data_IF_905405537962
#
_entry.id   IF_905405537962
#
_cell.length_a   1.000
_cell.length_b   1.000
_cell.length_c   1.000
_cell.angle_alpha   90.00
_cell.angle_beta   90.00
_cell.angle_gamma   90.00
#
_symmetry.space_group_name_H-M   'P 1'
#
loop_
_entity.id
_entity.type
_entity.pdbx_description
1 polymer ?
#
# COMPACT_ATOMS: atom_id res chain seq x y z
N UNK A 1 -25.70 28.85 -40.22
CA UNK A 1 -26.97 29.31 -39.94
C UNK A 1 -26.39 29.13 -42.29
N UNK A 2 -27.50 27.93 -42.51
CA UNK A 2 -27.47 28.18 -43.81
C UNK A 2 -28.43 29.21 -44.71
N UNK A 3 -27.59 29.92 -45.88
CA UNK A 3 -28.00 30.66 -46.92
C UNK A 3 -29.23 30.34 -47.70
N UNK A 4 -29.71 31.43 -48.00
CA UNK A 4 -30.82 30.80 -49.02
C UNK A 4 -30.32 30.19 -50.35
N UNK A 5 -28.87 30.17 -50.46
CA UNK A 5 -27.98 29.62 -51.68
C UNK A 5 -27.87 28.43 -50.86
N UNK A 6 -28.11 27.54 -50.05
CA UNK A 6 -27.83 26.40 -49.50
C UNK A 6 -26.50 26.49 -48.74
N UNK A 7 -25.59 27.32 -49.27
CA UNK A 7 -24.10 27.08 -48.26
C UNK A 7 -24.21 27.47 -46.60
N UNK A 8 -23.46 26.87 -45.88
CA UNK A 8 -23.15 26.75 -44.50
C UNK A 8 -22.35 28.13 -44.22
N UNK A 9 -22.89 29.11 -43.67
CA UNK A 9 -22.29 30.28 -43.42
C UNK A 9 -21.94 30.62 -41.87
N UNK A 10 -20.50 30.55 -41.47
CA UNK A 10 -20.32 30.43 -40.23
C UNK A 10 -20.10 32.22 -38.69
N UNK A 11 -20.44 32.23 -38.09
CA UNK A 11 -20.10 33.43 -37.77
C UNK A 11 -19.71 33.05 -36.41
N UNK A 12 -18.85 34.41 -36.26
CA UNK A 12 -18.11 34.92 -34.52
C UNK A 12 -19.03 36.10 -33.90
N UNK A 13 -18.75 36.33 -32.64
CA UNK A 13 -19.29 37.84 -32.34
C UNK A 13 -18.16 38.15 -31.20
N UNK A 14 -17.31 39.62 -32.24
CA UNK A 14 -16.49 40.34 -31.79
C UNK A 14 -16.68 41.26 -30.77
N UNK A 15 -15.99 41.52 -30.03
CA UNK A 15 -17.12 42.72 -28.80
C UNK A 15 -16.89 44.31 -29.75
N UNK A 16 -15.85 44.49 -30.33
CA UNK A 16 -15.97 45.57 -31.11
C UNK A 16 -16.29 46.27 -32.49
N UNK A 17 -16.55 44.93 -33.49
CA UNK A 17 -17.19 45.02 -34.04
C UNK A 17 -18.50 44.04 -34.84
N UNK A 18 -19.32 43.07 -33.66
CA UNK A 18 -20.18 42.57 -33.81
C UNK A 18 -20.53 41.31 -34.48
N UNK A 19 -21.19 40.91 -35.22
CA UNK A 19 -20.97 39.73 -35.70
C UNK A 19 -20.33 39.83 -37.12
N UNK A 20 -19.17 38.51 -36.88
CA UNK A 20 -18.68 38.92 -38.49
C UNK A 20 -18.84 37.19 -38.42
N UNK A 21 -19.01 37.26 -40.06
CA UNK A 21 -18.72 36.08 -40.69
C UNK A 21 -17.46 35.38 -40.88
N UNK A 22 -17.04 34.42 -40.95
CA UNK A 22 -15.86 33.20 -40.49
C UNK A 22 -16.19 32.54 -42.00
N UNK A 23 -14.88 32.44 -43.03
CA UNK A 23 -14.69 31.89 -43.58
C UNK A 23 -14.52 30.10 -42.89
N UNK A 24 -14.78 29.08 -43.39
CA UNK A 24 -14.61 27.74 -43.00
C UNK A 24 -13.54 27.16 -42.90
N UNK A 25 -12.37 27.54 -43.77
CA UNK A 25 -10.92 27.52 -43.04
C UNK A 25 -10.20 27.97 -42.13
N UNK A 26 -10.70 29.11 -41.51
CA UNK A 26 -10.40 29.76 -40.66
C UNK A 26 -11.07 29.27 -39.13
N UNK A 27 -11.72 28.57 -39.53
CA UNK A 27 -12.25 27.47 -37.88
C UNK A 27 -11.62 27.16 -37.69
N UNK A 28 -10.05 27.11 -37.61
CA UNK A 28 -9.27 25.86 -36.93
C UNK A 28 -9.42 25.76 -35.30
N UNK A 29 -9.65 24.79 -34.88
CA UNK A 29 -9.62 24.42 -33.37
C UNK A 29 -8.34 24.06 -33.43
N UNK A 30 -7.39 24.94 -32.09
CA UNK A 30 -6.37 23.79 -31.67
C UNK A 30 -6.21 23.65 -30.48
N UNK A 31 -6.43 21.91 -30.44
CA UNK A 31 -5.99 21.16 -29.25
C UNK A 31 -4.52 21.14 -28.94
N UNK A 32 -4.17 21.21 -27.53
CA UNK A 32 -2.49 20.91 -27.18
C UNK A 32 -2.56 19.35 -27.05
N UNK A 33 -1.67 18.51 -27.99
CA UNK A 33 -1.33 17.29 -27.73
C UNK A 33 -0.23 16.88 -26.74
N UNK A 34 -0.71 16.76 -25.56
CA UNK A 34 0.02 16.44 -24.05
C UNK A 34 0.79 14.78 -24.28
N UNK A 35 0.60 14.09 -25.32
CA UNK A 35 0.86 12.76 -25.77
C UNK A 35 2.67 13.15 -25.37
N UNK A 36 3.82 14.40 -25.80
CA UNK A 36 5.13 14.12 -25.62
C UNK A 36 5.52 14.34 -24.56
N UNK A 37 4.91 14.97 -23.86
CA UNK A 37 5.27 15.34 -22.11
C UNK A 37 5.22 13.72 -21.58
N UNK A 38 4.65 13.03 -21.24
CA UNK A 38 4.95 11.95 -20.01
C UNK A 38 5.97 10.99 -21.01
N UNK A 39 5.90 11.36 -22.42
CA UNK A 39 7.21 10.67 -22.89
C UNK A 39 8.45 10.97 -22.47
N UNK A 40 8.71 12.36 -22.72
CA UNK A 40 10.00 12.96 -22.09
C UNK A 40 10.01 12.88 -20.54
N UNK A 41 8.74 12.54 -19.95
CA UNK A 41 8.69 12.30 -18.27
C UNK A 41 9.64 10.79 -18.27
N UNK A 42 8.73 9.86 -18.96
CA UNK A 42 9.61 8.34 -19.04
C UNK A 42 10.70 8.04 -19.32
N UNK A 43 10.98 8.93 -20.42
CA UNK A 43 12.45 8.76 -20.71
C UNK A 43 13.52 9.15 -19.98
N UNK A 44 13.12 10.23 -19.22
CA UNK A 44 14.30 10.72 -18.33
C UNK A 44 14.49 9.81 -17.06
N UNK A 45 12.94 9.18 -17.20
CA UNK A 45 13.43 8.02 -15.66
C UNK A 45 14.26 6.67 -16.18
N UNK A 46 14.24 6.15 -17.50
CA UNK A 46 14.71 4.98 -18.23
C UNK A 46 13.57 4.01 -17.39
N UNK A 47 12.67 4.18 -17.54
CA UNK A 47 11.72 3.23 -17.06
C UNK A 47 11.43 1.45 -18.00
N UNK A 48 11.09 0.66 -17.23
CA UNK A 48 11.01 -0.45 -17.41
C UNK A 48 10.19 -1.45 -18.66
N UNK A 49 8.93 -0.29 -18.77
CA UNK A 49 7.40 -0.60 -19.37
C UNK A 49 7.32 1.06 -20.53
N UNK A 50 6.80 0.22 -21.08
CA UNK A 50 6.60 1.46 -22.63
C UNK A 50 5.27 2.29 -22.12
N UNK A 51 5.05 3.35 -22.14
CA UNK A 51 4.38 4.36 -21.86
C UNK A 51 3.19 3.71 -22.48
N UNK A 52 1.96 3.86 -21.08
CA UNK A 52 0.67 3.97 -21.33
C UNK A 52 -0.20 4.87 -21.25
N UNK A 53 -0.75 5.22 -22.20
CA UNK A 53 -2.10 5.95 -22.07
C UNK A 53 -3.63 5.46 -21.65
N UNK A 54 -3.78 5.59 -20.33
CA UNK A 54 -4.71 4.67 -19.83
C UNK A 54 -6.36 5.75 -19.49
N UNK A 55 -5.99 6.87 -19.79
CA UNK A 55 -7.59 7.58 -20.27
C UNK A 55 -6.82 9.05 -20.78
N UNK A 56 -7.26 9.12 -22.40
CA UNK A 56 -6.82 10.12 -23.07
C UNK A 56 -6.78 11.41 -22.33
N UNK A 57 -5.38 11.83 -22.70
CA UNK A 57 -5.05 13.14 -23.09
C UNK A 57 -5.33 13.44 -20.81
N UNK A 58 -5.63 12.42 -20.50
CA UNK A 58 -5.88 12.49 -18.69
C UNK A 58 -4.89 12.03 -18.11
N UNK A 59 -4.26 10.62 -18.44
CA UNK A 59 -3.81 9.65 -17.28
C UNK A 59 -2.56 8.89 -17.86
N UNK A 60 -1.48 8.44 -17.79
CA UNK A 60 -0.47 8.08 -18.16
C UNK A 60 0.23 7.25 -17.04
N UNK A 61 0.36 5.78 -17.21
CA UNK A 61 1.36 4.96 -16.62
C UNK A 61 2.46 4.98 -17.49
N UNK A 62 3.50 5.48 -16.70
CA UNK A 62 5.02 6.19 -17.20
C UNK A 62 5.78 4.37 -17.45
N UNK A 63 5.32 3.53 -16.54
CA UNK A 63 6.22 2.35 -15.90
C UNK A 63 6.55 2.79 -14.98
N UNK A 64 7.47 1.30 -13.75
CA UNK A 64 8.17 1.44 -13.05
C UNK A 64 10.07 1.34 -13.63
N UNK A 65 10.62 2.20 -12.25
CA UNK A 65 11.73 2.73 -11.44
C UNK A 65 12.10 2.61 -10.58
N UNK A 66 13.33 2.25 -10.43
CA UNK A 66 14.11 2.38 -8.94
C UNK A 66 14.50 4.12 -8.73
N UNK A 67 13.39 4.26 -7.73
CA UNK A 67 13.57 5.41 -7.30
C UNK A 67 13.69 5.93 -5.61
N UNK A 68 14.76 6.92 -4.90
CA UNK A 68 15.30 6.62 -3.71
C UNK A 68 15.02 5.49 -3.34
N UNK A 69 15.48 4.61 -3.56
CA UNK A 69 16.27 3.31 -3.02
C UNK A 69 14.95 2.25 -3.43
N UNK A 70 13.92 2.85 -3.61
CA UNK A 70 12.51 1.49 -3.81
C UNK A 70 12.32 1.14 -5.27
N UNK A 71 11.47 0.02 -5.47
CA UNK A 71 10.61 0.59 -6.65
C UNK A 71 9.45 1.01 -6.36
N UNK A 72 9.50 1.88 -7.54
CA UNK A 72 8.48 3.12 -7.59
C UNK A 72 7.34 2.88 -9.24
N UNK A 73 6.32 2.76 -8.83
CA UNK A 73 5.31 3.21 -10.50
C UNK A 73 5.14 4.51 -10.40
N UNK A 74 5.50 4.84 -12.04
CA UNK A 74 5.43 6.90 -11.98
C UNK A 74 4.16 6.52 -12.76
N UNK A 75 3.22 7.99 -12.85
CA UNK A 75 2.38 7.70 -12.99
C UNK A 75 2.54 9.36 -13.40
N UNK A 76 1.73 9.80 -14.29
CA UNK A 76 1.31 11.48 -14.56
C UNK A 76 -0.13 11.38 -15.28
N UNK A 77 -1.14 12.77 -14.11
CA UNK A 77 -2.12 12.61 -14.21
C UNK A 77 -2.58 14.50 -14.92
N UNK A 78 -3.78 14.73 -15.85
CA UNK A 78 -3.98 16.00 -15.81
C UNK A 78 -5.50 16.33 -15.35
N UNK A 79 -5.60 17.82 -14.77
CA UNK A 79 -6.74 18.00 -14.17
C UNK A 79 -7.20 17.17 -13.30
N UNK A 80 -6.88 17.10 -12.35
CA UNK A 80 -7.25 16.38 -10.69
C UNK A 80 -7.93 17.42 -10.45
N UNK A 81 -8.08 19.03 -11.02
CA UNK A 81 -9.31 19.87 -9.89
C UNK A 81 -10.02 20.33 -10.94
N UNK A 82 -10.20 19.44 -11.56
CA UNK A 82 -11.76 20.11 -12.88
C UNK A 82 -12.62 19.11 -12.72
N UNK A 83 -14.23 19.69 -12.61
CA UNK A 83 -15.20 19.20 -12.17
C UNK A 83 -15.57 17.51 -12.59
N UNK A 84 -14.72 16.80 -13.28
CA UNK A 84 -15.31 15.88 -13.78
C UNK A 84 -14.00 14.92 -12.70
N UNK A 85 -13.20 15.13 -12.43
CA UNK A 85 -12.18 14.67 -11.42
C UNK A 85 -12.18 13.60 -11.11
N UNK A 86 -13.35 13.61 -9.98
CA UNK A 86 -14.13 12.27 -9.68
C UNK A 86 -14.07 11.12 -10.26
N UNK A 87 -14.37 11.39 -11.92
CA UNK A 87 -14.59 10.58 -12.42
C UNK A 87 -13.04 9.27 -12.67
N UNK A 88 -11.95 10.29 -12.73
CA UNK A 88 -10.95 9.46 -12.32
C UNK A 88 -10.45 8.69 -11.24
N UNK A 89 -11.75 8.39 -10.02
CA UNK A 89 -10.61 8.03 -8.68
C UNK A 89 -10.39 6.83 -8.98
N UNK A 90 -11.18 6.11 -9.69
CA UNK A 90 -10.76 4.51 -9.92
C UNK A 90 -10.20 3.70 -10.57
N UNK A 91 -9.39 4.70 -11.85
CA UNK A 91 -8.24 4.50 -12.46
C UNK A 91 -7.00 5.32 -12.10
N UNK A 92 -7.27 6.04 -11.12
CA UNK A 92 -5.83 6.58 -10.02
C UNK A 92 -5.21 5.36 -9.52
N UNK A 93 -3.92 5.77 -9.35
CA UNK A 93 -3.01 4.95 -8.78
C UNK A 93 -3.73 4.95 -6.86
N UNK A 94 -3.71 3.60 -6.20
CA UNK A 94 -3.61 3.77 -5.04
C UNK A 94 -2.56 3.37 -3.94
N UNK A 95 -2.26 3.49 -2.97
CA UNK A 95 -1.14 2.60 -1.86
C UNK A 95 -0.30 3.90 -2.11
N UNK A 96 0.98 3.29 -1.12
CA UNK A 96 2.66 3.82 -1.38
C UNK A 96 3.24 4.03 -1.90
N UNK A 97 3.29 2.65 -3.05
CA UNK A 97 4.37 2.77 -4.24
C UNK A 97 4.30 3.69 -5.22
N UNK A 98 3.39 4.39 -5.93
CA UNK A 98 3.36 5.11 -6.88
C UNK A 98 3.60 6.59 -6.49
N UNK A 99 3.96 7.04 -7.76
CA UNK A 99 4.73 8.78 -7.59
C UNK A 99 3.60 8.78 -8.86
N UNK A 100 2.63 10.17 -8.65
CA UNK A 100 1.78 10.65 -9.69
C UNK A 100 2.38 12.17 -9.96
N UNK A 101 3.21 11.90 -10.70
CA UNK A 101 3.27 13.77 -11.53
C UNK A 101 1.85 14.76 -11.42
N UNK A 102 1.55 15.73 -11.38
CA UNK A 102 0.39 16.32 -12.09
C UNK A 102 0.79 17.72 -12.68
N UNK A 103 -0.34 17.83 -13.34
CA UNK A 103 0.38 19.28 -14.47
C UNK A 103 -1.44 20.32 -14.23
N UNK A 104 -1.11 21.46 -13.77
CA UNK A 104 -2.15 22.16 -13.05
C UNK A 104 -2.36 22.52 -11.81
N UNK A 105 -3.24 22.48 -11.61
CA UNK A 105 -3.55 22.66 -10.08
C UNK A 105 -3.69 21.20 -9.29
N UNK A 106 -3.22 21.19 -8.26
CA UNK A 106 -3.53 19.99 -7.12
C UNK A 106 -4.83 19.26 -6.93
N UNK A 107 -4.87 18.46 -7.00
CA UNK A 107 -5.86 17.05 -7.01
C UNK A 107 -7.03 18.04 -5.73
N UNK A 108 -8.05 17.26 -6.01
CA UNK A 108 -9.55 17.88 -5.05
C UNK A 108 -8.84 16.90 -3.46
N UNK A 109 -9.43 17.50 -2.41
CA UNK A 109 -9.14 16.38 -1.45
C UNK A 109 -10.21 15.37 -1.38
N UNK A 110 -9.54 14.09 -0.97
CA UNK A 110 -9.81 12.52 -1.10
C UNK A 110 -9.60 11.90 -2.75
N UNK A 111 -9.46 12.78 -3.63
CA UNK A 111 -9.20 12.51 -4.95
C UNK A 111 -8.38 11.11 -5.34
N UNK A 112 -6.79 11.32 -4.80
CA UNK A 112 -5.89 10.60 -5.21
C UNK A 112 -5.49 9.62 -3.48
N UNK A 113 -5.23 8.48 -3.02
CA UNK A 113 -5.51 7.81 -2.21
C UNK A 113 -3.53 7.17 -2.24
N UNK A 114 -2.61 8.60 -2.28
CA UNK A 114 -1.38 8.26 -1.87
C UNK A 114 -0.74 9.30 -1.29
N UNK A 115 0.60 8.85 -0.59
CA UNK A 115 1.11 9.93 -0.07
C UNK A 115 1.65 10.88 -0.09
N UNK A 116 1.65 12.39 0.09
CA UNK A 116 1.61 14.05 -0.55
C UNK A 116 3.25 14.05 -1.00
N UNK A 117 4.36 13.05 -0.05
CA UNK A 117 5.73 13.56 -1.07
C UNK A 117 5.61 12.81 -2.15
N UNK A 118 4.88 11.72 -2.31
CA UNK A 118 4.24 11.04 -3.48
C UNK A 118 3.66 11.78 -4.63
N UNK A 119 2.84 13.09 -4.51
CA UNK A 119 2.43 13.90 -4.98
C UNK A 119 3.00 15.23 -5.57
N UNK A 120 3.46 15.16 -7.00
CA UNK A 120 4.76 16.03 -7.60
C UNK A 120 3.96 17.16 -8.72
N UNK A 121 4.03 18.31 -8.34
CA UNK A 121 3.76 18.97 -9.76
C UNK A 121 4.59 18.84 -10.25
N UNK A 122 4.66 18.68 -11.81
CA UNK A 122 5.39 18.69 -12.92
C UNK A 122 5.87 19.73 -13.01
N UNK A 123 4.97 21.12 -12.62
CA UNK A 123 6.25 22.39 -12.95
C UNK A 123 6.84 22.76 -12.10
N UNK A 124 7.41 21.83 -11.08
CA UNK A 124 8.40 22.55 -10.01
C UNK A 124 9.33 21.17 -10.31
N UNK A 125 9.73 20.14 -10.98
CA UNK A 125 10.82 19.27 -11.39
C UNK A 125 11.41 19.52 -13.08
N UNK A 126 10.49 20.01 -13.84
CA UNK A 126 11.04 20.37 -15.32
C UNK A 126 11.58 21.82 -15.44
N UNK A 127 12.23 21.45 -16.14
CA UNK A 127 12.95 23.37 -17.08
C UNK A 127 13.01 22.66 -18.53
N UNK A 128 13.16 23.57 -19.05
CA UNK A 128 13.25 23.77 -20.73
C UNK A 128 14.73 24.23 -21.13
N UNK A 129 15.58 23.23 -21.72
CA UNK A 129 17.17 23.38 -21.78
C UNK A 129 17.53 23.03 -23.29
N UNK A 130 18.06 23.82 -24.07
CA UNK A 130 18.23 23.34 -25.46
C UNK A 130 17.60 22.92 -25.94
N UNK A 131 16.19 23.28 -25.82
CA UNK A 131 14.33 22.66 -26.81
C UNK A 131 14.85 21.14 -26.20
N UNK A 132 14.46 20.87 -25.33
CA UNK A 132 14.30 19.66 -24.46
C UNK A 132 13.76 19.67 -23.29
N UNK A 133 13.11 19.14 -22.57
CA UNK A 133 12.52 19.27 -21.56
C UNK A 133 13.43 18.14 -20.54
N UNK A 134 13.81 18.95 -19.51
CA UNK A 134 15.07 17.94 -18.47
C UNK A 134 14.14 18.05 -16.99
N UNK A 135 14.11 16.93 -16.57
CA UNK A 135 13.22 16.39 -15.55
C UNK A 135 14.49 16.39 -14.40
N UNK A 136 14.51 17.17 -12.90
CA UNK A 136 15.23 16.96 -12.16
C UNK A 136 15.07 16.08 -10.80
N UNK A 137 16.13 14.63 -11.64
CA UNK A 137 15.72 13.56 -10.94
C UNK A 137 15.69 13.71 -9.11
N UNK A 138 16.85 14.22 -9.35
CA UNK A 138 17.41 14.64 -7.81
C UNK A 138 16.42 15.45 -6.92
N UNK A 139 15.87 16.51 -7.39
CA UNK A 139 14.67 17.41 -6.57
C UNK A 139 13.70 16.02 -6.49
N UNK A 140 13.33 15.40 -7.36
CA UNK A 140 12.05 13.79 -6.91
C UNK A 140 13.01 13.55 -5.70
N UNK A 141 14.08 12.61 -6.22
CA UNK A 141 14.34 11.76 -4.97
C UNK A 141 15.11 12.25 -3.60
N UNK A 142 15.09 13.53 -3.16
CA UNK A 142 15.41 14.30 -2.14
C UNK A 142 13.59 14.62 -1.32
N UNK A 143 12.37 14.87 -2.53
CA UNK A 143 11.08 15.09 -1.69
C UNK A 143 10.80 13.05 -1.40
N UNK A 144 10.87 12.90 -1.81
CA UNK A 144 10.65 11.08 -1.94
C UNK A 144 11.16 10.37 -0.59
N UNK A 145 12.59 11.33 -0.28
CA UNK A 145 13.33 10.60 0.61
C UNK A 145 12.85 10.90 2.02
N UNK A 146 12.51 12.47 1.91
CA UNK A 146 12.11 13.13 2.89
C UNK A 146 10.96 12.48 3.43
N UNK A 147 9.96 12.56 2.80
CA UNK A 147 8.52 12.11 3.60
C UNK A 147 9.05 10.48 3.71
N UNK A 148 10.12 9.93 3.38
CA UNK A 148 10.35 8.25 3.68
C UNK A 148 11.19 8.23 5.50
N UNK A 149 11.49 9.49 5.64
CA UNK A 149 12.66 10.18 6.59
C UNK A 149 11.31 10.74 8.18
N UNK A 150 10.76 11.62 7.32
CA UNK A 150 9.51 12.51 8.23
C UNK A 150 8.23 11.37 8.70
N UNK A 151 8.36 10.16 7.56
CA UNK A 151 7.86 8.98 8.27
C UNK A 151 8.34 8.32 9.86
N UNK A 152 7.77 8.09 10.65
CA UNK A 152 8.48 6.98 11.66
C UNK A 152 8.46 5.84 10.72
N UNK A 153 9.50 4.91 10.97
CA UNK A 153 10.05 3.66 9.90
C UNK A 153 8.89 3.27 10.45
N UNK A 154 7.37 3.08 9.99
CA UNK A 154 6.80 2.07 9.71
C UNK A 154 7.76 1.15 8.59
N UNK A 155 8.34 0.75 8.93
CA UNK A 155 9.04 -0.91 8.57
C UNK A 155 7.51 -0.93 8.64
N UNK A 156 7.12 -2.17 6.97
CA UNK A 156 6.66 -3.01 7.05
C UNK A 156 6.60 -3.95 8.22
N UNK A 157 6.09 -4.23 9.43
CA UNK A 157 5.54 -4.85 10.08
C UNK A 157 5.51 -6.30 9.05
N UNK A 158 6.33 -6.65 8.37
CA UNK A 158 6.46 -8.24 7.96
C UNK A 158 6.14 -8.23 9.83
N UNK A 159 5.12 -8.92 9.84
CA UNK A 159 4.12 -9.20 10.90
C UNK A 159 5.37 -10.06 12.11
N UNK A 160 6.02 -8.79 12.85
CA UNK A 160 7.38 -9.47 13.17
C UNK A 160 7.42 -10.60 14.06
N UNK A 161 7.90 -11.48 12.97
CA UNK A 161 7.95 -13.03 13.45
C UNK A 161 9.05 -12.94 14.56
N UNK A 162 8.25 -12.93 15.99
CA UNK A 162 8.76 -12.79 17.55
C UNK A 162 10.12 -13.90 17.09
N UNK A 163 10.87 -13.28 17.53
CA UNK A 163 12.27 -14.03 17.06
C UNK A 163 12.17 -15.49 17.90
N UNK A 164 12.36 -16.59 16.87
CA UNK A 164 11.98 -18.17 17.53
C UNK A 164 11.74 -18.30 18.88
N UNK A 165 12.60 -18.01 19.66
CA UNK A 165 13.36 -18.04 21.23
C UNK A 165 11.63 -17.39 22.13
N UNK A 166 11.45 -16.06 21.93
CA UNK A 166 10.37 -15.51 22.08
C UNK A 166 8.86 -15.74 21.73
N UNK A 167 8.75 -16.98 20.84
CA UNK A 167 7.36 -17.79 20.69
C UNK A 167 7.01 -18.43 21.59
N UNK A 168 8.76 -19.61 21.80
CA UNK A 168 8.89 -20.88 22.48
C UNK A 168 8.66 -20.31 23.85
N UNK A 169 9.72 -19.60 24.26
CA UNK A 169 9.41 -18.79 25.84
C UNK A 169 7.47 -18.35 25.86
N UNK A 170 7.10 -17.83 24.81
CA UNK A 170 5.70 -17.25 25.32
C UNK A 170 4.61 -18.88 25.40
N UNK A 171 4.79 -19.91 24.76
CA UNK A 171 4.21 -21.30 24.76
C UNK A 171 4.84 -22.04 25.89
N UNK A 172 5.84 -22.03 26.21
CA UNK A 172 6.08 -22.13 27.92
C UNK A 172 5.57 -21.90 29.08
N UNK A 173 5.57 -20.50 28.63
CA UNK A 173 4.33 -19.41 29.70
C UNK A 173 2.90 -20.47 30.15
N UNK A 174 2.22 -20.47 28.89
CA UNK A 174 0.60 -20.84 28.46
C UNK A 174 0.69 -21.97 29.21
N UNK A 175 1.87 -23.10 28.59
CA UNK A 175 1.86 -24.46 29.09
C UNK A 175 1.64 -24.79 31.08
N UNK A 176 2.80 -23.98 31.42
CA UNK A 176 2.92 -23.96 32.57
C UNK A 176 1.56 -23.33 33.21
N UNK A 177 1.36 -22.22 32.96
CA UNK A 177 -0.11 -21.71 33.59
C UNK A 177 -0.98 -22.94 33.59
N UNK A 178 -1.75 -23.81 32.40
CA UNK A 178 -1.97 -24.42 31.82
C UNK A 178 -1.83 -25.45 32.85
N UNK A 179 -0.50 -26.40 33.49
CA UNK A 179 -0.30 -26.95 34.29
C UNK A 179 -0.83 -26.63 35.13
N UNK A 180 -0.83 -25.48 36.24
CA UNK A 180 -0.78 -24.58 37.71
C UNK A 180 -2.43 -25.05 37.33
N UNK A 181 -3.27 -24.38 36.85
CA UNK A 181 -5.14 -24.50 36.81
C UNK A 181 -5.08 -26.33 36.64
N UNK A 182 -4.71 -27.28 36.19
CA UNK A 182 -5.19 -28.31 35.84
C UNK A 182 -4.55 -28.96 37.44
N UNK A 183 -3.66 -28.75 38.24
CA UNK A 183 -3.43 -28.90 39.04
C UNK A 183 -4.34 -28.62 40.36
N UNK A 184 -4.76 -27.04 40.10
CA UNK A 184 -5.47 -26.70 41.45
C UNK A 184 -7.23 -27.10 40.88
N UNK A 185 -7.35 -27.23 39.54
CA UNK A 185 -8.49 -28.44 39.58
C UNK A 185 -8.51 -29.71 39.86
N UNK A 186 -7.28 -30.17 39.81
CA UNK A 186 -7.12 -31.91 40.07
C UNK A 186 -7.66 -31.49 41.66
N UNK A 187 -6.39 -30.77 42.46
CA UNK A 187 -6.71 -31.03 44.04
C UNK A 187 -8.66 -30.29 44.78
N UNK A 188 -8.84 -29.27 43.51
CA UNK A 188 -10.29 -28.88 43.77
C UNK A 188 -11.21 -29.85 43.63
N UNK A 189 -11.20 -30.87 42.58
CA UNK A 189 -12.15 -32.41 42.14
C UNK A 189 -11.89 -33.06 43.44
N UNK A 190 -10.87 -33.27 43.95
CA UNK A 190 -9.68 -34.54 45.23
C UNK A 190 -10.78 -33.91 46.75
N UNK A 191 -10.91 -32.49 47.06
CA UNK A 191 -11.40 -32.19 48.12
C UNK A 191 -13.45 -32.10 48.28
N UNK A 192 -13.93 -31.60 46.72
CA UNK A 192 -15.15 -31.87 46.64
C UNK A 192 -16.06 -33.60 46.06
N UNK A 193 -14.71 -34.01 45.67
CA UNK A 193 -15.39 -35.29 45.15
C UNK A 193 -14.83 -36.23 45.38
N UNK A 194 -13.63 -36.29 46.54
CA UNK A 194 -12.95 -38.09 46.52
C UNK A 194 -12.08 -38.32 45.50
N UNK A 195 -12.44 -37.97 44.42
CA UNK A 195 -11.35 -38.13 42.69
C UNK A 195 -10.78 -37.16 42.29
N UNK A 196 -9.68 -37.17 41.94
CA UNK A 196 -8.80 -36.10 41.35
C UNK A 196 -9.11 -35.92 39.41
N UNK A 197 -9.30 -35.19 39.18
CA UNK A 197 -10.34 -35.01 37.50
C UNK A 197 -8.66 -34.16 36.77
N UNK A 198 -8.19 -34.30 35.96
CA UNK A 198 -7.62 -33.68 34.84
C UNK A 198 -8.33 -32.35 34.13
N UNK A 199 -8.02 -31.36 33.62
CA UNK A 199 -8.31 -30.39 32.78
C UNK A 199 -7.86 -31.08 31.87
N UNK A 200 -8.97 -30.92 30.51
CA UNK A 200 -8.71 -31.24 29.04
C UNK A 200 -7.11 -30.77 28.69
N UNK A 201 -6.30 -31.18 28.10
CA UNK A 201 -5.01 -30.57 27.70
C UNK A 201 -5.76 -29.69 26.45
N UNK A 202 -4.94 -28.42 26.76
CA UNK A 202 -5.31 -27.53 25.31
C UNK A 202 -4.48 -28.14 24.32
N UNK A 203 -5.40 -27.88 23.54
CA UNK A 203 -5.12 -28.49 21.91
C UNK A 203 -4.00 -27.51 20.86
N UNK A 204 -3.39 -28.02 20.21
CA UNK A 204 -2.71 -26.59 19.09
C UNK A 204 -3.09 -26.09 18.83
N UNK A 205 -4.50 -26.31 18.51
CA UNK A 205 -5.60 -25.33 17.99
C UNK A 205 -5.55 -23.88 18.70
N UNK A 206 -6.17 -24.26 19.89
CA UNK A 206 -6.28 -23.35 21.06
C UNK A 206 -4.89 -22.35 21.16
N UNK A 207 -3.91 -23.25 21.79
CA UNK A 207 -2.54 -22.52 22.06
C UNK A 207 -2.62 -21.30 20.70
N UNK A 208 -2.65 -21.77 19.50
CA UNK A 208 -1.68 -20.97 18.13
C UNK A 208 -3.24 -19.84 18.38
N UNK A 209 -4.49 -20.01 18.67
CA UNK A 209 -5.57 -18.38 18.49
C UNK A 209 -5.32 -17.91 19.83
N UNK A 210 -4.69 -18.13 21.22
CA UNK A 210 -4.46 -17.35 22.70
C UNK A 210 -3.22 -16.76 21.82
N UNK A 211 -2.08 -17.62 21.36
CA UNK A 211 -0.71 -16.44 21.20
C UNK A 211 -0.93 -15.72 19.80
N UNK A 212 -1.68 -15.76 18.78
CA UNK A 212 -1.96 -14.88 17.82
C UNK A 212 -1.02 -15.86 16.52
N UNK A 213 -0.44 -17.01 16.91
CA UNK A 213 0.55 -17.91 16.33
C UNK A 213 0.27 -19.05 15.24
N UNK A 214 0.60 -19.00 14.06
CA UNK A 214 0.10 -19.89 13.37
C UNK A 214 0.28 -21.41 14.14
N UNK A 215 -0.57 -22.17 13.53
CA UNK A 215 -0.53 -23.89 13.96
C UNK A 215 0.63 -24.62 13.37
N UNK A 216 1.39 -24.12 12.81
CA UNK A 216 2.57 -24.89 12.30
C UNK A 216 3.50 -24.66 12.98
N UNK A 217 3.59 -23.22 13.94
CA UNK A 217 4.94 -23.03 14.76
C UNK A 217 4.45 -23.40 16.00
N UNK A 218 3.65 -23.83 16.52
CA UNK A 218 3.27 -24.55 17.83
C UNK A 218 3.86 -26.00 17.56
N UNK A 219 3.46 -26.49 16.39
CA UNK A 219 4.00 -27.83 16.28
C UNK A 219 5.36 -27.91 16.50
N UNK A 220 5.81 -27.38 15.71
CA UNK A 220 7.65 -27.13 14.99
C UNK A 220 8.16 -26.95 15.93
N UNK A 221 7.72 -26.14 17.64
CA UNK A 221 7.93 -25.83 18.71
C UNK A 221 8.21 -27.20 20.05
N UNK A 222 6.86 -28.08 19.79
CA UNK A 222 6.82 -28.89 20.39
C UNK A 222 7.85 -30.21 19.76
N UNK A 223 8.01 -30.21 18.57
CA UNK A 223 9.11 -31.25 18.16
C UNK A 223 10.30 -30.64 18.02
N UNK A 224 10.80 -29.27 18.70
CA UNK A 224 12.49 -29.09 18.11
C UNK A 224 12.83 -30.02 19.44
N UNK A 225 14.12 -30.95 19.07
CA UNK A 225 14.51 -31.80 20.01
C UNK A 225 15.90 -30.54 20.35
N UNK A 226 15.81 -29.54 20.24
CA UNK A 226 16.63 -28.32 20.86
C UNK A 226 16.26 -28.13 22.30
N UNK A 227 15.17 -28.24 22.34
CA UNK A 227 14.20 -27.71 23.75
C UNK A 227 13.91 -29.10 24.37
N UNK A 228 14.53 -29.66 25.18
CA UNK A 228 14.03 -30.25 25.96
C UNK A 228 12.80 -29.97 27.16
N UNK A 229 12.73 -28.96 28.03
CA UNK A 229 11.82 -28.12 28.15
C UNK A 229 10.36 -28.38 28.42
N UNK A 230 10.27 -28.39 26.57
CA UNK A 230 8.89 -28.25 26.25
C UNK A 230 8.57 -29.69 25.78
N UNK A 231 9.49 -30.23 25.79
CA UNK A 231 8.92 -31.90 25.43
C UNK A 231 8.18 -32.49 27.00
N UNK A 232 9.55 -32.00 27.76
CA UNK A 232 8.89 -32.25 29.35
C UNK A 232 7.42 -32.18 29.53
N UNK A 233 7.55 -30.36 29.17
CA UNK A 233 6.36 -29.76 30.17
C UNK A 233 4.77 -30.43 28.94
N UNK A 234 5.27 -31.03 28.11
CA UNK A 234 3.53 -31.68 26.69
C UNK A 234 3.92 -32.92 27.49
N UNK A 235 4.56 -33.92 28.00
CA UNK A 235 4.29 -34.73 28.74
C UNK A 235 3.85 -34.84 29.78
N UNK A 236 4.20 -34.08 30.82
CA UNK A 236 3.74 -33.95 32.30
C UNK A 236 2.19 -33.66 32.01
N UNK A 237 1.41 -32.60 31.20
CA UNK A 237 0.24 -32.65 30.70
C UNK A 237 -0.61 -33.79 30.78
N UNK A 238 -0.17 -34.49 30.25
CA UNK A 238 -0.95 -36.09 30.02
C UNK A 238 -0.70 -37.10 31.51
N UNK A 239 -0.01 -36.88 32.31
CA UNK A 239 0.43 -37.34 33.59
C UNK A 239 -0.26 -37.00 34.76
N UNK A 240 -1.53 -37.54 35.55
CA UNK A 240 -2.29 -36.95 36.24
C UNK A 240 -1.31 -37.14 37.56
N UNK A 241 -0.26 -37.98 37.72
CA UNK A 241 0.54 -37.95 39.06
C UNK A 241 1.73 -36.66 39.14
N UNK A 242 1.80 -36.65 38.31
CA UNK A 242 3.24 -35.50 37.59
C UNK A 242 2.69 -33.99 38.01
N UNK A 243 1.25 -33.56 36.96
CA UNK A 243 0.46 -32.33 37.20
C UNK A 243 0.25 -32.01 38.80
N UNK A 244 -0.36 -32.74 39.60
CA UNK A 244 -0.08 -32.95 41.08
C UNK A 244 1.28 -32.68 41.46
N UNK A 245 2.18 -33.43 41.12
CA UNK A 245 3.69 -32.65 41.54
C UNK A 245 4.95 -32.03 41.09
N UNK A 246 3.74 -31.36 39.96
CA UNK A 246 4.15 -29.73 39.45
C UNK A 246 4.58 -28.72 40.51
N UNK A 247 5.96 -28.39 40.60
CA UNK A 247 6.57 -27.75 40.90
C UNK A 247 7.41 -26.84 39.98
N UNK A 248 6.34 -25.56 39.35
CA UNK A 248 6.81 -24.70 38.14
C UNK A 248 5.88 -23.35 37.70
#
# INVERSE_FOLDING_TARGET
>A
MKSPEGTTRFYIMCPENGRLEINRQRLLQYAIDYAPLPQAVAASFSTRKSLEEILPGRLWDLGRVALAGKSRMLWMARGLAWADALSLKDALPKGRSPVLFFIGLPPLAGLVDIPPESLIDLKTIVHIENNKLIVDKAAVECQLRQGDATQPVRNKQSKKRAPRATAIDAIKRELKEHLRAARDHAHSTLDNTGEAALLPRPTQKQLANQLDVHVSSISRAINDTSDKEMAILWEIANDLSQVMNFKG
#
